data_IF_339676127599
#
_entry.id   IF_339676127599
#
_cell.length_a   1.000
_cell.length_b   1.000
_cell.length_c   1.000
_cell.angle_alpha   90.00
_cell.angle_beta   90.00
_cell.angle_gamma   90.00
#
_symmetry.space_group_name_H-M   'P 1'
#
loop_
_entity.id
_entity.type
_entity.pdbx_description
1 polymer ?
#
# COMPACT_ATOMS: atom_id res chain seq x y z
N UNK A 1 38.96 -26.54 -9.57
CA UNK A 1 38.66 -26.41 -11.07
C UNK A 1 36.97 -26.41 -11.45
N UNK A 2 36.50 -27.80 -10.96
CA UNK A 2 34.90 -27.37 -11.20
C UNK A 2 34.19 -26.78 -10.97
N UNK A 3 34.03 -26.70 -9.43
CA UNK A 3 33.44 -25.56 -8.55
C UNK A 3 33.75 -24.16 -8.97
N UNK A 4 34.42 -23.85 -9.60
CA UNK A 4 35.06 -22.82 -10.22
C UNK A 4 34.32 -22.65 -11.37
N UNK A 5 33.70 -23.21 -12.12
CA UNK A 5 33.14 -23.13 -13.51
C UNK A 5 31.78 -23.57 -13.13
N UNK A 6 31.41 -23.87 -11.84
CA UNK A 6 29.99 -24.44 -11.61
C UNK A 6 29.55 -22.48 -10.97
N UNK A 7 30.65 -22.09 -10.05
CA UNK A 7 29.97 -20.68 -10.03
C UNK A 7 30.02 -19.56 -10.98
N UNK A 8 30.35 -20.23 -12.37
CA UNK A 8 30.10 -18.95 -13.62
C UNK A 8 28.75 -19.23 -14.44
N UNK A 9 28.86 -20.68 -14.17
CA UNK A 9 27.48 -21.12 -14.46
C UNK A 9 25.96 -20.54 -14.02
N UNK A 10 26.80 -21.20 -12.62
CA UNK A 10 25.18 -20.48 -11.83
C UNK A 10 25.07 -18.82 -12.17
N UNK A 11 25.97 -17.97 -11.73
CA UNK A 11 25.96 -16.37 -12.47
C UNK A 11 25.18 -16.51 -13.63
N UNK A 12 25.64 -17.01 -14.79
CA UNK A 12 24.91 -16.62 -16.19
C UNK A 12 23.66 -17.19 -15.85
N UNK A 13 23.27 -18.11 -15.52
CA UNK A 13 21.87 -18.45 -14.92
C UNK A 13 20.70 -17.69 -14.21
N UNK A 14 21.15 -16.69 -13.79
CA UNK A 14 20.74 -15.63 -12.15
C UNK A 14 19.98 -16.56 -11.23
N UNK A 15 21.07 -18.01 -11.13
CA UNK A 15 20.13 -18.86 -10.03
C UNK A 15 21.17 -18.70 -8.63
N UNK A 16 20.36 -17.30 -7.95
CA UNK A 16 21.36 -16.74 -6.46
C UNK A 16 21.16 -17.92 -5.37
N UNK A 17 20.09 -19.12 -5.69
CA UNK A 17 20.38 -19.78 -4.37
C UNK A 17 21.64 -20.80 -4.41
N UNK A 18 21.43 -21.32 -5.86
CA UNK A 18 22.32 -22.38 -6.15
C UNK A 18 24.11 -21.99 -6.39
N UNK A 19 24.54 -20.42 -6.66
CA UNK A 19 25.11 -19.66 -6.41
C UNK A 19 26.13 -19.75 -5.05
N UNK A 20 25.23 -19.33 -4.30
CA UNK A 20 25.67 -19.17 -2.44
C UNK A 20 26.05 -20.80 -1.44
N UNK A 21 25.14 -21.37 -2.60
CA UNK A 21 24.96 -22.71 -1.68
C UNK A 21 26.67 -23.18 -2.32
N UNK A 22 27.03 -23.19 -3.76
CA UNK A 22 28.52 -23.85 -4.13
C UNK A 22 29.30 -22.79 -3.49
N UNK A 23 29.14 -21.67 -3.58
CA UNK A 23 30.56 -20.55 -2.37
C UNK A 23 30.58 -21.41 -1.11
N UNK A 24 29.41 -21.60 -0.39
CA UNK A 24 29.46 -21.88 1.02
C UNK A 24 30.47 -23.58 0.69
N UNK A 25 29.91 -23.86 -0.20
CA UNK A 25 30.68 -25.57 -0.15
C UNK A 25 31.92 -25.39 -0.30
N UNK A 26 32.17 -24.29 -1.24
CA UNK A 26 33.96 -24.32 -1.85
C UNK A 26 34.49 -23.73 -0.49
N UNK A 27 33.79 -22.59 0.83
CA UNK A 27 35.19 -22.44 1.60
C UNK A 27 35.06 -23.46 2.64
N UNK A 28 33.82 -24.40 2.89
CA UNK A 28 34.23 -25.45 3.51
C UNK A 28 35.53 -26.53 2.98
N UNK A 29 35.16 -26.46 1.64
CA UNK A 29 36.52 -27.22 1.13
C UNK A 29 37.65 -27.02 1.29
N UNK A 30 38.23 -25.44 1.04
CA UNK A 30 39.51 -24.95 1.54
C UNK A 30 39.83 -25.02 3.19
N UNK A 31 38.80 -24.86 3.87
CA UNK A 31 38.81 -25.11 5.13
C UNK A 31 39.26 -26.87 5.54
N UNK A 32 38.86 -27.67 4.44
CA UNK A 32 39.46 -29.15 4.66
C UNK A 32 41.00 -29.69 4.20
N UNK A 33 41.38 -28.69 3.14
CA UNK A 33 42.25 -28.73 2.28
C UNK A 33 43.53 -27.91 2.35
N UNK A 34 43.25 -26.92 3.13
CA UNK A 34 44.23 -25.64 2.75
C UNK A 34 44.49 -24.99 1.66
N UNK A 35 43.83 -25.09 0.39
CA UNK A 35 44.08 -24.71 -0.53
C UNK A 35 43.17 -23.16 -0.56
N UNK A 36 43.50 -22.01 -0.46
CA UNK A 36 42.98 -20.77 -0.72
C UNK A 36 42.67 -19.52 -2.43
N UNK A 37 42.17 -20.40 -2.98
CA UNK A 37 41.89 -20.14 -4.27
C UNK A 37 41.50 -18.89 -4.38
N UNK A 38 42.21 -17.81 -4.99
CA UNK A 38 41.31 -16.71 -4.62
C UNK A 38 40.45 -16.48 -5.96
N UNK A 39 40.31 -17.04 -6.70
CA UNK A 39 38.83 -16.80 -7.70
C UNK A 39 37.69 -17.10 -7.05
N UNK A 40 37.11 -18.35 -6.53
CA UNK A 40 35.78 -18.55 -5.83
C UNK A 40 35.38 -16.71 -5.16
N UNK A 41 36.59 -16.46 -4.43
CA UNK A 41 35.97 -14.95 -3.53
C UNK A 41 35.92 -14.17 -3.92
N UNK A 42 36.68 -13.88 -5.71
CA UNK A 42 36.58 -12.63 -5.99
C UNK A 42 35.73 -12.67 -7.00
N UNK A 43 35.63 -13.78 -7.58
CA UNK A 43 33.84 -14.07 -8.29
C UNK A 43 32.58 -13.78 -7.57
N UNK A 44 32.59 -14.23 -6.57
CA UNK A 44 31.39 -13.80 -5.56
C UNK A 44 31.40 -12.56 -5.10
N UNK A 45 32.43 -11.60 -4.93
CA UNK A 45 32.74 -10.03 -4.56
C UNK A 45 32.03 -9.38 -5.67
N UNK A 46 32.24 -9.73 -7.10
CA UNK A 46 31.53 -9.12 -8.02
C UNK A 46 30.22 -9.62 -8.10
N UNK A 47 29.66 -10.48 -8.17
CA UNK A 47 27.98 -10.77 -7.62
C UNK A 47 27.59 -10.16 -6.82
N UNK A 48 28.58 -9.72 -5.66
CA UNK A 48 27.46 -9.09 -4.73
C UNK A 48 28.19 -7.48 -4.69
N UNK A 49 28.83 -7.26 -6.02
CA UNK A 49 28.69 -5.79 -5.99
C UNK A 49 27.24 -5.41 -7.59
N UNK A 50 27.05 -6.17 -8.19
CA UNK A 50 26.52 -6.38 -9.02
C UNK A 50 24.79 -6.30 -8.39
N UNK A 51 24.72 -7.05 -7.38
CA UNK A 51 23.57 -7.03 -6.50
C UNK A 51 23.51 -5.76 -5.77
N UNK A 52 23.84 -5.39 -5.30
CA UNK A 52 23.94 -4.39 -4.37
C UNK A 52 23.85 -3.01 -5.40
N UNK A 53 24.08 -2.66 -6.34
CA UNK A 53 24.11 -1.64 -7.26
C UNK A 53 22.54 -1.79 -7.89
N UNK A 54 22.19 -3.19 -8.18
CA UNK A 54 20.69 -3.64 -8.77
C UNK A 54 19.42 -2.75 -7.54
N UNK A 55 19.73 -3.05 -6.04
CA UNK A 55 18.94 -2.86 -5.14
C UNK A 55 19.11 -1.23 -5.11
N UNK A 56 20.27 -0.50 -5.02
CA UNK A 56 20.34 1.06 -5.04
C UNK A 56 19.51 1.56 -6.45
N UNK A 57 19.52 0.46 -7.82
CA UNK A 57 18.88 1.04 -8.83
C UNK A 57 17.64 1.16 -9.01
N UNK A 58 16.70 -0.12 -7.99
CA UNK A 58 15.65 -0.26 -8.24
C UNK A 58 14.55 0.28 -6.49
N UNK A 59 15.76 0.42 -6.27
CA UNK A 59 15.00 1.15 -4.63
C UNK A 59 14.56 -0.31 -4.03
N UNK A 60 14.18 -1.20 -4.63
CA UNK A 60 13.73 -2.69 -3.47
C UNK A 60 14.64 -3.09 -3.08
N UNK A 61 14.21 -3.51 -1.98
CA UNK A 61 14.95 -4.55 -0.97
C UNK A 61 16.01 -3.85 0.29
N UNK A 62 15.63 -2.52 0.06
CA UNK A 62 16.47 -1.51 1.35
C UNK A 62 17.24 -1.78 2.22
N UNK A 63 16.09 -2.58 2.67
CA UNK A 63 16.51 -3.36 4.42
C UNK A 63 17.42 -4.36 3.92
N UNK A 64 17.83 -5.02 3.17
CA UNK A 64 18.74 -6.32 2.50
C UNK A 64 20.22 -5.53 2.66
N UNK A 65 20.35 -3.93 2.23
CA UNK A 65 21.42 -3.45 1.39
C UNK A 65 22.63 -3.79 3.15
N UNK A 66 22.00 -3.46 3.75
CA UNK A 66 22.82 -3.12 5.07
C UNK A 66 24.14 -4.79 5.18
N UNK A 67 22.78 -5.61 5.28
CA UNK A 67 23.38 -7.40 4.91
C UNK A 67 24.28 -8.02 4.13
N UNK A 68 23.65 -7.26 2.80
CA UNK A 68 24.89 -7.43 1.80
C UNK A 68 26.20 -6.66 2.09
N UNK A 69 25.81 -5.75 2.05
CA UNK A 69 27.68 -4.67 2.53
C UNK A 69 28.35 -5.27 3.42
N UNK A 70 27.55 -5.78 4.62
CA UNK A 70 28.62 -6.31 5.77
C UNK A 70 29.30 -7.84 4.78
N UNK A 71 28.45 -8.47 4.30
CA UNK A 71 28.75 -9.77 3.63
C UNK A 71 30.09 -9.76 2.39
N UNK A 72 29.45 -8.31 1.70
CA UNK A 72 30.58 -7.71 0.69
C UNK A 72 31.86 -7.68 1.29
N UNK A 73 32.12 -6.92 2.62
CA UNK A 73 33.46 -6.76 3.70
C UNK A 73 34.07 -7.73 3.75
N UNK A 74 33.57 -8.89 4.22
CA UNK A 74 34.08 -9.94 4.52
C UNK A 74 34.04 -11.22 3.37
N UNK A 75 33.81 -11.06 2.66
CA UNK A 75 34.04 -11.67 1.31
C UNK A 75 35.39 -11.10 0.76
N UNK A 76 34.94 -9.82 0.68
CA UNK A 76 36.52 -9.11 0.28
C UNK A 76 37.99 -9.13 0.76
N UNK A 77 37.47 -9.73 2.28
CA UNK A 77 38.80 -9.54 2.93
C UNK A 77 39.14 -11.11 2.45
N UNK A 78 38.51 -12.44 2.82
CA UNK A 78 38.75 -13.03 2.32
C UNK A 78 39.55 -13.79 0.71
N UNK A 79 39.11 -12.74 0.08
CA UNK A 79 39.24 -12.40 -1.48
C UNK A 79 41.04 -12.11 -1.31
N UNK A 80 41.17 -10.65 -0.61
CA UNK A 80 42.63 -10.15 -0.37
C UNK A 80 43.70 -11.15 -0.12
N UNK A 81 42.56 -12.50 1.20
CA UNK A 81 43.60 -13.21 2.03
C UNK A 81 44.12 -14.64 0.94
N UNK A 82 43.50 -15.03 0.43
CA UNK A 82 43.44 -15.86 -0.84
C UNK A 82 44.59 -15.71 -1.84
N UNK A 83 44.21 -14.27 -2.57
CA UNK A 83 45.39 -13.54 -3.71
C UNK A 83 46.53 -13.93 -2.95
N UNK A 84 46.88 -13.35 -2.16
CA UNK A 84 48.44 -13.31 -1.34
C UNK A 84 48.60 -15.10 -1.10
N UNK A 85 47.72 -15.64 -0.59
CA UNK A 85 48.25 -17.48 -0.86
C UNK A 85 48.76 -17.29 -1.82
N UNK A 86 48.14 -17.50 -3.18
CA UNK A 86 48.04 -18.02 -4.23
C UNK A 86 49.16 -17.47 -4.73
N UNK A 87 49.38 -15.50 -4.39
CA UNK A 87 51.03 -15.16 -5.05
C UNK A 87 51.67 -15.76 -4.48
N UNK A 88 51.92 -16.06 -3.16
CA UNK A 88 53.23 -16.87 -2.39
C UNK A 88 53.55 -18.34 -2.85
N UNK A 89 52.25 -18.97 -3.07
CA UNK A 89 52.28 -20.40 -3.24
C UNK A 89 52.50 -20.73 -4.84
N UNK A 90 53.04 -19.80 -5.53
CA UNK A 90 52.72 -19.47 -7.29
C UNK A 90 51.61 -20.90 -7.71
N UNK A 91 50.35 -20.47 -6.91
CA UNK A 91 49.26 -21.36 -6.87
C UNK A 91 48.66 -21.52 -8.56
N UNK A 92 48.08 -22.95 -8.97
CA UNK A 92 48.03 -23.24 -10.37
C UNK A 92 46.70 -23.69 -10.29
N UNK A 93 45.45 -22.65 -10.75
CA UNK A 93 44.05 -23.09 -10.97
C UNK A 93 43.62 -24.35 -10.76
N UNK A 94 44.24 -25.41 -12.06
CA UNK A 94 43.94 -26.42 -12.34
C UNK A 94 45.68 -27.64 -12.73
N UNK A 95 45.69 -28.66 -12.11
CA UNK A 95 47.01 -29.33 -12.49
C UNK A 95 46.38 -30.63 -12.93
N UNK A 96 46.93 -31.57 -13.79
CA UNK A 96 47.41 -32.76 -13.95
C UNK A 96 46.89 -33.87 -13.12
N UNK A 97 46.40 -34.52 -12.93
CA UNK A 97 46.86 -35.68 -12.08
C UNK A 97 48.67 -36.32 -12.50
N UNK A 98 49.56 -36.48 -11.57
CA UNK A 98 51.42 -36.73 -11.62
C UNK A 98 51.27 -38.38 -12.65
N UNK A 99 50.06 -38.81 -12.27
CA UNK A 99 50.41 -40.31 -13.18
C UNK A 99 50.02 -39.63 -14.79
N UNK A 100 48.93 -38.62 -14.88
CA UNK A 100 48.64 -38.62 -16.31
C UNK A 100 49.78 -37.55 -17.20
N UNK A 101 50.81 -37.45 -16.93
CA UNK A 101 52.01 -36.64 -16.65
C UNK A 101 53.16 -37.08 -16.99
N UNK A 102 53.15 -38.32 -16.53
CA UNK A 102 54.28 -39.26 -16.84
C UNK A 102 54.29 -40.62 -18.34
N UNK A 103 55.77 -39.64 -18.63
CA UNK A 103 55.80 -40.63 -20.04
C UNK A 103 56.42 -41.94 -19.60
N UNK A 104 56.95 -42.75 -20.02
CA UNK A 104 57.28 -43.97 -20.49
C UNK A 104 58.28 -43.99 -21.74
N UNK A 105 59.38 -43.74 -21.64
CA UNK A 105 60.44 -43.61 -22.28
C UNK A 105 61.53 -45.41 -22.48
N UNK A 106 61.33 -45.85 -23.45
CA UNK A 106 61.87 -47.24 -23.31
C UNK A 106 61.53 -48.21 -23.55
N UNK A 107 62.12 -49.78 -24.00
CA UNK A 107 61.43 -50.77 -23.77
C UNK A 107 62.14 -52.23 -22.48
N UNK A 108 61.34 -52.76 -22.17
CA UNK A 108 62.31 -53.70 -20.80
C UNK A 108 62.47 -52.82 -19.52
N UNK A 109 63.34 -53.65 -19.26
CA UNK A 109 64.36 -53.05 -18.10
C UNK A 109 64.90 -51.76 -18.15
N UNK A 110 65.35 -50.78 -19.28
CA UNK A 110 65.73 -49.49 -19.62
C UNK A 110 64.67 -48.23 -19.39
N UNK A 111 63.41 -48.84 -18.89
CA UNK A 111 62.20 -48.10 -18.79
C UNK A 111 62.59 -46.70 -18.19
N UNK A 112 62.66 -45.68 -18.16
CA UNK A 112 62.64 -44.01 -17.79
C UNK A 112 61.49 -43.07 -17.64
N UNK A 113 61.25 -43.36 -16.82
CA UNK A 113 59.66 -41.82 -16.26
C UNK A 113 60.33 -40.71 -16.92
N UNK A 114 59.96 -40.38 -17.58
CA UNK A 114 60.01 -38.82 -17.86
C UNK A 114 58.44 -38.45 -17.52
N UNK A 115 58.45 -36.99 -16.61
CA UNK A 115 57.88 -36.43 -15.76
C UNK A 115 57.74 -35.04 -17.34
N UNK A 116 56.36 -34.98 -17.72
CA UNK A 116 56.63 -33.92 -18.66
C UNK A 116 55.47 -32.94 -17.72
N UNK A 117 55.90 -31.62 -17.16
CA UNK A 117 55.09 -30.84 -17.04
C UNK A 117 54.14 -30.21 -18.14
N UNK A 118 52.39 -30.50 -17.86
CA UNK A 118 51.21 -29.59 -18.64
C UNK A 118 52.03 -28.66 -19.07
N UNK A 119 52.18 -28.44 -20.25
CA UNK A 119 53.22 -27.09 -21.02
C UNK A 119 51.95 -25.83 -20.98
N UNK A 120 50.59 -26.12 -20.70
CA UNK A 120 49.35 -25.11 -21.44
C UNK A 120 48.69 -24.50 -20.33
N UNK A 121 49.44 -24.38 -19.10
CA UNK A 121 49.10 -23.92 -18.22
C UNK A 121 49.22 -22.00 -18.31
N UNK A 122 48.79 -21.15 -18.49
CA UNK A 122 49.22 -19.80 -18.33
C UNK A 122 49.69 -19.67 -17.03
N UNK A 123 50.43 -19.31 -16.53
CA UNK A 123 50.52 -18.31 -14.87
C UNK A 123 49.01 -17.39 -14.97
N UNK A 124 48.95 -17.41 -13.15
CA UNK A 124 48.15 -16.25 -13.15
C UNK A 124 48.72 -14.76 -13.66
N UNK A 125 48.04 -13.95 -13.38
CA UNK A 125 48.86 -12.59 -13.98
C UNK A 125 47.78 -11.91 -12.85
N UNK A 126 48.88 -12.19 -11.74
CA UNK A 126 48.37 -11.70 -9.93
C UNK A 126 48.69 -9.87 -9.86
N UNK A 127 49.34 -9.37 -11.16
CA UNK A 127 48.82 -7.89 -11.03
C UNK A 127 47.22 -7.41 -11.83
N UNK A 128 47.10 -8.19 -12.69
CA UNK A 128 45.59 -8.07 -13.18
C UNK A 128 44.97 -8.03 -11.64
N UNK A 129 44.77 -9.20 -11.45
CA UNK A 129 44.00 -9.70 -9.96
C UNK A 129 43.81 -8.91 -9.03
N UNK A 130 44.89 -8.19 -8.60
CA UNK A 130 44.99 -6.94 -7.54
C UNK A 130 44.39 -5.67 -7.80
N UNK A 131 44.78 -5.67 -9.14
CA UNK A 131 43.78 -4.50 -9.68
C UNK A 131 42.22 -4.41 -9.41
N UNK A 132 41.81 -5.70 -10.19
CA UNK A 132 40.22 -6.13 -9.94
C UNK A 132 39.82 -6.13 -8.27
N UNK A 133 40.41 -6.41 -7.14
CA UNK A 133 40.49 -6.29 -5.99
C UNK A 133 40.13 -4.80 -5.39
N UNK A 134 41.44 -3.86 -6.02
CA UNK A 134 41.58 -3.07 -5.97
C UNK A 134 40.02 -1.99 -6.41
N UNK A 135 39.30 -2.45 -7.42
CA UNK A 135 38.48 -1.98 -7.91
C UNK A 135 37.10 -2.42 -6.91
N UNK A 136 37.03 -3.18 -7.05
CA UNK A 136 35.99 -4.05 -5.74
C UNK A 136 36.00 -3.24 -4.23
N UNK A 137 37.47 -2.81 -3.95
CA UNK A 137 37.43 -2.30 -2.65
C UNK A 137 37.17 -0.82 -2.85
N UNK A 138 37.08 0.20 -4.11
CA UNK A 138 36.98 0.85 -4.16
C UNK A 138 35.49 1.48 -4.12
N UNK A 139 34.42 0.28 -4.90
CA UNK A 139 33.18 0.42 -4.95
C UNK A 139 32.36 0.18 -3.79
N UNK A 140 32.93 -0.74 -2.65
CA UNK A 140 32.77 -0.89 -1.45
C UNK A 140 33.08 0.36 -0.73
N UNK A 141 33.97 1.11 -0.54
CA UNK A 141 33.80 2.72 -0.17
C UNK A 141 32.72 3.41 -0.48
N UNK A 142 32.85 3.07 -1.98
CA UNK A 142 31.42 4.16 -2.71
C UNK A 142 29.97 3.71 -2.08
N UNK A 143 29.93 2.21 -1.77
CA UNK A 143 28.36 2.19 -1.05
C UNK A 143 28.97 2.20 0.10
N UNK A 144 29.60 2.13 1.06
CA UNK A 144 29.65 2.70 1.97
C UNK A 144 29.74 4.09 2.12
N UNK A 145 30.15 5.35 1.65
CA UNK A 145 29.24 6.63 1.06
C UNK A 145 27.48 6.63 1.05
N UNK A 146 27.35 5.93 0.25
CA UNK A 146 25.96 5.80 -0.36
C UNK A 146 25.08 5.56 1.09
N UNK A 147 25.69 4.34 1.80
CA UNK A 147 24.80 3.84 3.20
C UNK A 147 24.01 5.01 4.07
N UNK A 148 24.66 6.28 3.84
CA UNK A 148 24.37 7.49 4.40
C UNK A 148 22.77 7.46 3.98
N UNK A 149 23.16 8.38 3.09
CA UNK A 149 22.24 9.25 1.85
C UNK A 149 21.15 7.92 1.53
N UNK A 150 20.99 6.57 1.21
CA UNK A 150 19.64 5.89 1.09
C UNK A 150 19.53 5.74 2.65
N UNK A 151 20.10 5.59 3.55
CA UNK A 151 19.22 5.28 4.92
C UNK A 151 18.34 7.00 5.21
N UNK A 152 18.87 7.96 4.78
CA UNK A 152 18.01 9.36 5.01
C UNK A 152 17.01 9.45 3.99
N UNK A 153 17.13 8.93 2.70
CA UNK A 153 16.32 8.60 1.71
C UNK A 153 14.80 7.91 1.89
N UNK A 154 15.09 6.29 2.56
CA UNK A 154 14.20 5.59 3.12
C UNK A 154 12.95 6.94 4.35
N UNK A 155 14.08 7.30 5.49
CA UNK A 155 13.44 7.84 6.22
C UNK A 155 12.35 9.18 5.65
N UNK A 156 12.66 9.68 4.78
CA UNK A 156 12.23 10.80 4.26
C UNK A 156 10.99 10.47 3.15
N UNK A 157 10.96 9.28 2.86
CA UNK A 157 9.81 8.53 1.52
C UNK A 157 8.91 7.88 2.87
N UNK A 158 9.36 7.34 3.96
CA UNK A 158 8.21 6.99 5.13
C UNK A 158 7.05 8.22 5.61
N UNK A 159 8.52 9.45 6.09
CA UNK A 159 7.63 10.17 6.53
C UNK A 159 6.77 11.08 5.18
N UNK A 160 7.04 11.11 4.05
CA UNK A 160 6.27 11.70 3.15
C UNK A 160 4.78 10.92 3.08
N UNK A 161 4.98 9.35 3.11
CA UNK A 161 3.82 8.44 3.04
C UNK A 161 3.34 8.70 4.04
N UNK A 162 3.67 9.30 5.18
CA UNK A 162 2.66 9.32 6.68
C UNK A 162 1.52 10.44 6.50
N UNK A 163 2.86 11.21 5.91
CA UNK A 163 1.86 12.81 5.66
C UNK A 163 1.08 12.91 4.40
N UNK A 164 0.82 11.66 3.26
CA UNK A 164 0.39 11.97 2.26
C UNK A 164 -1.26 11.16 2.62
N UNK A 165 -0.50 9.36 4.01
CA UNK A 165 -1.96 9.42 4.48
C UNK A 165 -2.38 10.08 5.22
N UNK A 166 -2.20 10.86 5.83
CA UNK A 166 -2.54 12.26 6.73
C UNK A 166 -3.37 13.12 6.21
N UNK A 167 -2.90 13.04 4.91
CA UNK A 167 -3.93 14.47 3.97
C UNK A 167 -5.04 13.96 3.32
N UNK A 168 -5.11 12.31 3.00
CA UNK A 168 -6.29 11.82 2.35
C UNK A 168 -6.88 11.70 3.29
N UNK A 169 -6.70 11.41 4.64
CA UNK A 169 -7.56 11.46 6.01
C UNK A 169 -8.36 12.95 6.11
N UNK A 170 -7.69 13.59 6.12
CA UNK A 170 -7.92 15.07 6.30
C UNK A 170 -8.96 15.57 4.71
N UNK A 171 -8.70 15.32 3.78
CA UNK A 171 -9.41 15.74 2.69
C UNK A 171 -11.03 14.60 2.93
N UNK A 172 -10.87 13.81 3.38
CA UNK A 172 -11.72 12.67 3.14
C UNK A 172 -12.82 13.26 4.17
N UNK A 173 -11.86 13.42 5.92
CA UNK A 173 -13.05 14.54 6.59
C UNK A 173 -13.87 15.59 5.97
N UNK A 174 -12.88 16.41 5.26
CA UNK A 174 -13.49 17.44 5.05
C UNK A 174 -14.25 17.56 4.19
N UNK A 175 -14.72 16.78 3.37
CA UNK A 175 -15.67 16.42 2.17
C UNK A 175 -16.53 15.98 2.93
N UNK A 176 -16.40 15.31 3.46
CA UNK A 176 -17.58 14.49 4.39
C UNK A 176 -18.64 15.40 5.78
N UNK A 177 -17.51 16.40 5.99
CA UNK A 177 -18.36 18.05 6.71
C UNK A 177 -18.92 18.90 5.46
N UNK A 178 -18.36 19.01 4.38
CA UNK A 178 -19.02 19.76 3.43
C UNK A 178 -20.67 19.04 2.76
N UNK A 179 -20.01 17.75 2.75
CA UNK A 179 -21.36 17.24 2.31
C UNK A 179 -22.28 17.26 3.36
N UNK A 180 -22.18 17.22 4.94
CA UNK A 180 -23.54 17.46 5.33
C UNK A 180 -23.83 18.72 5.58
N UNK A 181 -22.68 19.69 5.23
CA UNK A 181 -22.89 21.38 5.68
C UNK A 181 -24.33 21.32 4.24
N UNK A 182 -23.64 20.74 3.04
CA UNK A 182 -24.62 21.14 1.62
C UNK A 182 -26.08 20.56 2.16
N UNK A 183 -25.97 19.29 2.71
CA UNK A 183 -27.59 18.67 3.06
C UNK A 183 -28.50 19.60 3.81
N UNK A 184 -27.70 20.08 4.72
CA UNK A 184 -28.50 21.22 5.65
C UNK A 184 -28.58 22.45 4.99
N UNK A 185 -28.10 23.24 4.20
CA UNK A 185 -28.52 24.34 3.25
C UNK A 185 -29.80 23.77 1.77
N UNK A 186 -29.61 22.87 2.01
CA UNK A 186 -30.60 22.26 0.98
C UNK A 186 -32.03 22.20 1.47
N UNK A 187 -32.35 21.45 2.36
CA UNK A 187 -32.87 21.45 3.42
C UNK A 187 -33.91 22.48 3.84
N UNK A 188 -32.63 23.44 4.70
CA UNK A 188 -33.64 24.87 4.72
C UNK A 188 -33.95 25.61 3.60
N UNK A 189 -33.30 25.30 2.70
CA UNK A 189 -34.31 25.92 1.35
C UNK A 189 -35.38 25.58 0.83
N UNK A 190 -35.39 24.04 1.08
CA UNK A 190 -36.30 23.41 0.92
C UNK A 190 -38.14 23.87 1.24
N UNK A 191 -37.70 24.45 2.36
CA UNK A 191 -38.30 24.48 3.51
C UNK A 191 -38.79 26.00 3.56
N UNK A 192 -37.96 27.00 3.17
CA UNK A 192 -38.42 28.11 2.94
C UNK A 192 -39.91 28.24 1.91
N UNK A 193 -39.80 27.68 0.96
CA UNK A 193 -41.12 27.48 0.03
C UNK A 193 -42.52 26.74 0.70
N UNK A 194 -42.20 26.13 1.86
CA UNK A 194 -42.90 25.76 2.82
C UNK A 194 -43.90 26.56 3.23
N UNK A 195 -43.08 27.43 3.82
CA UNK A 195 -43.53 29.17 4.29
C UNK A 195 -44.87 29.77 4.04
N UNK A 196 -44.63 29.91 2.75
CA UNK A 196 -45.58 30.38 2.16
C UNK A 196 -47.37 30.20 1.69
N UNK A 197 -47.53 28.57 2.67
CA UNK A 197 -48.93 28.54 2.61
C UNK A 197 -49.37 28.58 3.62
N UNK A 198 -48.97 28.76 4.95
CA UNK A 198 -48.96 29.35 6.08
C UNK A 198 -49.51 30.69 6.29
N UNK A 199 -51.07 30.93 6.59
CA UNK A 199 -51.08 32.29 7.09
C UNK A 199 -51.57 32.62 8.00
N UNK A 200 -51.48 31.75 9.66
CA UNK A 200 -52.11 31.91 10.38
C UNK A 200 -50.44 32.18 11.39
N UNK A 201 -50.25 33.27 12.30
CA UNK A 201 -48.86 33.35 13.29
C UNK A 201 -48.34 31.99 14.24
N UNK A 202 -49.64 31.58 14.87
CA UNK A 202 -49.61 30.81 15.52
C UNK A 202 -49.03 29.36 14.71
N UNK A 203 -49.61 28.89 13.96
CA UNK A 203 -49.18 28.19 12.65
C UNK A 203 -47.84 27.90 12.21
N UNK A 204 -47.52 28.89 11.66
CA UNK A 204 -46.31 29.30 11.66
C UNK A 204 -44.88 29.16 13.12
N UNK A 205 -45.39 29.63 13.51
CA UNK A 205 -44.66 29.25 14.99
C UNK A 205 -44.53 27.40 15.21
N UNK A 206 -45.52 26.90 15.28
CA UNK A 206 -45.26 25.67 15.27
C UNK A 206 -44.39 25.37 14.50
N UNK A 207 -44.80 25.74 13.37
CA UNK A 207 -44.10 24.88 12.11
C UNK A 207 -42.44 25.34 11.78
N UNK A 208 -42.27 26.10 12.31
CA UNK A 208 -40.95 26.44 12.77
C UNK A 208 -40.17 25.98 14.02
N UNK A 209 -41.27 25.58 14.87
CA UNK A 209 -40.18 24.91 16.15
C UNK A 209 -40.11 23.39 15.32
N UNK A 210 -41.00 22.78 15.07
CA UNK A 210 -40.83 21.26 14.44
C UNK A 210 -39.85 21.12 13.34
N UNK A 211 -39.63 22.38 12.74
CA UNK A 211 -38.71 22.19 11.55
C UNK A 211 -37.27 22.25 12.20
N UNK A 212 -36.77 23.58 13.07
CA UNK A 212 -35.93 23.23 14.17
C UNK A 212 -35.58 22.38 14.96
N UNK A 213 -36.52 21.57 15.35
CA UNK A 213 -36.56 20.58 15.96
C UNK A 213 -36.07 19.38 15.15
N UNK A 214 -36.65 19.37 14.08
CA UNK A 214 -35.53 18.33 12.35
C UNK A 214 -34.51 18.53 12.18
N UNK A 215 -34.54 19.43 12.16
CA UNK A 215 -32.55 19.79 11.84
C UNK A 215 -31.90 19.42 12.95
N UNK A 216 -32.17 19.67 14.00
CA UNK A 216 -31.19 19.54 15.45
C UNK A 216 -30.95 18.00 15.40
N UNK A 217 -32.26 17.17 15.12
CA UNK A 217 -31.99 15.30 15.35
C UNK A 217 -31.25 15.13 14.18
N UNK A 218 -31.17 15.67 13.13
CA UNK A 218 -30.71 15.51 11.51
C UNK A 218 -29.25 15.78 11.57
N UNK A 219 -28.52 17.30 12.72
CA UNK A 219 -27.16 17.20 12.44
C UNK A 219 -26.90 16.24 14.06
N UNK A 220 -27.72 15.90 14.96
CA UNK A 220 -27.24 15.16 16.29
C UNK A 220 -27.02 13.97 15.55
N UNK A 221 -27.91 13.01 14.55
CA UNK A 221 -27.63 11.72 14.06
C UNK A 221 -26.36 11.86 13.13
N UNK A 222 -26.33 13.14 12.22
CA UNK A 222 -25.05 13.03 11.51
C UNK A 222 -23.77 12.95 12.06
N UNK A 223 -23.91 13.57 13.95
CA UNK A 223 -22.91 13.75 14.17
C UNK A 223 -22.66 12.89 15.13
N UNK A 224 -23.58 11.41 15.61
CA UNK A 224 -23.32 10.70 16.01
C UNK A 224 -22.23 9.44 14.90
N UNK A 225 -22.84 9.35 13.41
CA UNK A 225 -22.65 8.79 12.81
C UNK A 225 -20.73 9.40 12.22
N UNK A 226 -20.78 10.82 12.08
CA UNK A 226 -19.12 10.70 11.66
C UNK A 226 -17.96 10.52 12.95
N UNK A 227 -18.71 10.06 14.30
CA UNK A 227 -17.84 10.10 15.09
C UNK A 227 -17.31 8.84 15.48
N UNK A 228 -15.91 8.89 14.95
CA UNK A 228 -15.08 7.33 15.01
C UNK A 228 -15.19 6.75 16.24
N UNK A 229 -15.23 6.81 17.76
CA UNK A 229 -15.01 6.51 18.49
C UNK A 229 -16.03 5.22 19.48
N UNK A 230 -15.85 4.78 20.09
CA UNK A 230 -16.50 4.02 21.14
C UNK A 230 -17.37 4.93 21.87
N UNK A 231 -18.68 4.42 21.69
CA UNK A 231 -19.96 4.98 22.62
C UNK A 231 -19.36 5.21 24.23
N UNK A 232 -19.12 6.69 24.72
CA UNK A 232 -18.90 6.72 26.09
C UNK A 232 -20.36 7.28 26.73
N UNK A 233 -20.28 6.88 27.98
CA UNK A 233 -21.65 7.26 28.64
C UNK A 233 -22.35 8.19 28.95
N UNK A 234 -21.23 9.38 28.43
CA UNK A 234 -22.36 10.89 27.63
C UNK A 234 -23.17 10.69 26.74
N UNK A 235 -22.54 9.75 25.87
CA UNK A 235 -23.25 9.86 24.54
C UNK A 235 -24.59 9.23 24.34
N UNK A 236 -24.58 8.13 25.53
CA UNK A 236 -25.84 7.56 26.06
C UNK A 236 -26.52 8.54 26.67
N UNK A 237 -26.48 9.87 27.41
CA UNK A 237 -27.39 10.80 27.54
C UNK A 237 -27.85 11.86 26.69
N UNK A 238 -27.15 11.91 25.46
CA UNK A 238 -26.96 12.90 24.55
C UNK A 238 -28.53 12.06 23.43
N UNK A 239 -28.28 10.49 23.46
CA UNK A 239 -29.61 9.93 23.22
C UNK A 239 -30.29 9.55 23.52
N UNK A 240 -30.56 9.47 24.84
CA UNK A 240 -31.92 9.57 26.10
C UNK A 240 -32.84 10.84 25.79
N UNK A 241 -32.02 11.68 25.86
CA UNK A 241 -32.14 13.64 25.56
C UNK A 241 -33.08 13.55 24.03
N UNK A 242 -32.91 13.05 23.07
CA UNK A 242 -33.20 13.11 22.12
C UNK A 242 -34.46 12.10 21.77
N UNK A 243 -34.45 10.99 22.60
CA UNK A 243 -35.39 9.85 22.47
C UNK A 243 -36.60 10.59 23.40
N UNK A 244 -36.17 11.58 24.31
CA UNK A 244 -37.34 12.05 25.28
C UNK A 244 -38.00 13.41 24.32
N UNK A 245 -37.26 14.11 23.82
CA UNK A 245 -37.60 15.43 23.39
C UNK A 245 -38.16 14.78 22.27
N UNK A 246 -37.95 13.75 21.06
CA UNK A 246 -39.07 13.53 19.78
C UNK A 246 -40.00 12.59 20.35
N UNK A 247 -40.15 12.36 21.43
CA UNK A 247 -41.46 11.79 22.00
C UNK A 247 -42.09 12.86 22.70
N UNK A 248 -41.94 14.19 23.37
CA UNK A 248 -42.08 15.27 23.54
C UNK A 248 -43.03 16.05 22.18
N UNK A 249 -42.29 15.95 21.19
CA UNK A 249 -42.82 16.30 19.93
C UNK A 249 -44.08 15.56 19.29
N UNK A 250 -43.85 14.50 19.23
CA UNK A 250 -44.77 13.65 18.88
C UNK A 250 -46.00 13.65 19.75
N UNK A 251 -45.84 13.63 20.88
CA UNK A 251 -46.81 13.68 21.83
C UNK A 251 -47.85 15.18 21.04
N UNK A 252 -47.02 16.36 21.46
CA UNK A 252 -47.46 17.54 20.81
C UNK A 252 -48.43 17.52 19.71
N UNK A 253 -47.55 17.06 18.43
CA UNK A 253 -48.61 16.76 17.56
C UNK A 253 -49.64 16.03 17.54
N UNK A 254 -49.80 14.71 18.09
CA UNK A 254 -50.76 13.85 18.55
C UNK A 254 -51.85 15.31 19.10
N UNK A 255 -51.91 15.66 20.28
CA UNK A 255 -52.99 16.52 21.05
C UNK A 255 -53.11 17.39 20.15
N UNK A 256 -52.36 18.22 18.83
CA UNK A 256 -52.55 19.29 18.47
C UNK A 256 -52.39 18.84 17.03
N UNK A 257 -53.90 18.39 16.50
CA UNK A 257 -53.45 17.95 14.83
C UNK A 257 -52.91 18.89 14.02
N UNK A 258 -52.50 18.76 12.96
CA UNK A 258 -52.62 20.21 12.00
C UNK A 258 -53.97 20.37 11.45
N UNK A 259 -54.03 21.63 11.24
CA UNK A 259 -55.70 21.99 10.96
C UNK A 259 -56.11 21.59 9.62
N UNK A 260 -56.32 20.20 9.47
CA UNK A 260 -57.11 20.01 8.56
C UNK A 260 -57.27 21.13 7.50
N UNK A 261 -56.69 20.83 6.25
CA UNK A 261 -56.47 22.47 5.52
C UNK A 261 -58.27 22.99 5.27
N UNK A 262 -58.43 24.13 6.19
CA UNK A 262 -59.54 24.82 6.00
C UNK A 262 -60.43 24.71 4.62
N UNK A 263 -59.54 25.18 3.50
CA UNK A 263 -59.47 25.04 2.21
C UNK A 263 -60.27 23.91 1.74
N UNK A 264 -59.97 22.65 1.93
CA UNK A 264 -60.40 21.19 1.81
C UNK A 264 -61.39 20.98 2.27
N UNK A 265 -62.00 21.42 3.13
CA UNK A 265 -63.44 21.23 3.67
C UNK A 265 -64.36 22.64 3.12
N UNK A 266 -63.74 23.71 2.94
CA UNK A 266 -64.36 24.40 2.29
C UNK A 266 -64.95 24.30 0.74
N UNK A 267 -63.93 23.52 0.35
CA UNK A 267 -64.08 23.44 -1.21
C UNK A 267 -65.25 21.66 -1.61
N UNK A 268 -64.85 21.05 -0.54
CA UNK A 268 -65.83 19.88 -0.16
C UNK A 268 -67.03 20.65 -0.13
N UNK A 269 -67.52 21.64 0.59
CA UNK A 269 -68.40 22.14 1.47
C UNK A 269 -69.59 22.50 -0.06
N UNK A 270 -68.55 23.58 -0.85
CA UNK A 270 -68.79 24.30 -2.04
C UNK A 270 -70.01 23.21 -2.96
N UNK A 271 -68.63 22.33 -3.07
CA UNK A 271 -69.17 21.07 -4.42
C UNK A 271 -70.28 20.49 -4.05
N UNK A 272 -70.68 20.01 -2.67
CA UNK A 272 -72.06 19.37 -2.22
C UNK A 272 -73.38 20.63 -2.46
N UNK A 273 -72.80 21.96 -2.33
CA UNK A 273 -74.10 22.93 -2.63
C UNK A 273 -74.25 22.61 -4.13
N UNK A 274 -72.86 22.62 -5.26
CA UNK A 274 -73.37 22.70 -6.41
C UNK A 274 -73.88 21.42 -7.18
N UNK A 275 -73.35 19.95 -6.11
CA UNK A 275 -74.80 19.01 -6.78
C UNK A 275 -75.92 19.18 -6.15
N UNK A 276 -76.51 19.68 -5.06
CA UNK A 276 -77.69 19.57 -4.82
C UNK A 276 -78.51 20.83 -5.64
N UNK A 277 -77.56 22.16 -5.55
CA UNK A 277 -78.18 22.94 -6.78
C UNK A 277 -78.80 22.35 -8.17
N UNK A 278 -77.72 21.68 -8.80
CA UNK A 278 -77.87 20.94 -9.95
C UNK A 278 -79.30 19.85 -9.77
N UNK A 279 -79.28 19.12 -9.04
CA UNK A 279 -80.28 18.19 -8.86
C UNK A 279 -81.67 18.89 -8.51
N UNK A 280 -81.35 20.00 -8.03
CA UNK A 280 -82.85 21.04 -7.61
C UNK A 280 -83.24 21.43 -9.20
N UNK A 281 -82.42 22.04 -9.66
CA UNK A 281 -82.76 22.11 -11.30
C UNK A 281 -83.23 20.80 -12.43
N UNK A 282 -82.29 19.78 -11.95
CA UNK A 282 -83.18 18.64 -12.89
C UNK A 282 -84.69 18.58 -12.23
N UNK A 283 -84.75 18.82 -10.89
CA UNK A 283 -86.47 18.41 -10.78
C UNK A 283 -87.01 19.38 -11.35
N UNK A 284 -86.73 20.51 -11.05
CA UNK A 284 -87.87 21.60 -11.43
C UNK A 284 -87.90 21.77 -13.13
N UNK A 285 -86.89 21.26 -14.03
CA UNK A 285 -86.92 21.35 -15.30
C UNK A 285 -87.79 19.85 -15.69
N UNK A 286 -88.03 18.75 -14.83
CA UNK A 286 -89.04 17.38 -14.83
C UNK A 286 -90.11 18.20 -14.26
N UNK A 287 -90.72 19.15 -13.43
CA UNK A 287 -91.75 19.62 -13.29
C UNK A 287 -91.97 20.77 -14.26
N UNK A 288 -91.31 21.28 -14.99
CA UNK A 288 -91.44 22.01 -16.27
C UNK A 288 -92.34 21.18 -17.38
N UNK A 289 -91.71 20.19 -17.68
CA UNK A 289 -91.37 19.12 -18.69
C UNK A 289 -93.01 18.73 -18.47
N UNK A 290 -93.42 18.44 -17.40
CA UNK A 290 -94.90 17.51 -17.08
C UNK A 290 -95.93 18.44 -17.25
N UNK A 291 -95.53 20.10 -16.49
CA UNK A 291 -96.44 20.79 -16.96
C UNK A 291 -97.05 21.45 -18.63
N UNK A 292 -95.84 21.68 -19.14
CA UNK A 292 -96.54 21.80 -20.19
C UNK A 292 -96.89 20.94 -21.36
N UNK A 293 -96.89 19.32 -20.96
CA UNK A 293 -97.43 18.50 -21.33
C UNK A 293 -99.70 17.89 -20.93
N UNK A 294 -99.74 18.84 -20.31
CA UNK A 294 -101.46 19.19 -20.00
C UNK A 294 -102.00 20.25 -20.70
#
# INVERSE_FOLDING_TARGET
YLLNNCLSLYRDKKDDQKLRNTYIHIKVLESANGIKNYFPHLYFCKYLRDTINRIIETKNDISQFDKLLDEFNDVKKEAYKAYEWCKDSDFMSYRVPFDECLFIDGEGEQQKKLHIASSYILPNNYEQIKFELDELSNDYQKFITLKGTIKETVKLTNEVNEAKKAFENAERKNIEILSIFSAIVLFVAGEIQLFRFITEAHEAIMYTLILTFSISVFILLIWVITRDNKITKTNWGLIIVLGVSSFICLYYVYNYPFPTQPKIEEYKTAIDKIQNLERKIAVDSLRILMLEKQ
#
